data_IF_588600794294
#
_entry.id   IF_588600794294
#
_cell.length_a   1.000
_cell.length_b   1.000
_cell.length_c   1.000
_cell.angle_alpha   90.00
_cell.angle_beta   90.00
_cell.angle_gamma   90.00
#
_symmetry.space_group_name_H-M   'P 1'
#
loop_
_entity.id
_entity.type
_entity.pdbx_description
1 polymer ?
#
# COMPACT_ATOMS: atom_id res chain seq x y z
N UNK A 1 -4.33 15.47 2.06
CA UNK A 1 -4.56 15.14 3.06
C UNK A 1 -3.43 13.81 3.42
N UNK A 2 -3.76 12.82 4.73
CA UNK A 2 -2.76 12.24 5.19
C UNK A 2 -3.15 10.35 4.50
N UNK A 3 -4.91 10.45 4.65
CA UNK A 3 -5.42 8.73 4.14
C UNK A 3 -4.98 9.11 2.30
N UNK A 4 -4.50 7.79 1.71
CA UNK A 4 -4.82 7.53 0.67
C UNK A 4 -5.46 5.96 0.25
N UNK A 5 -6.10 6.12 -0.66
CA UNK A 5 -6.86 4.73 -1.69
C UNK A 5 -5.77 4.04 -2.74
N UNK A 6 -5.61 3.24 -3.10
CA UNK A 6 -5.73 2.62 -4.60
C UNK A 6 -6.72 1.32 -4.96
N UNK A 7 -6.93 1.49 -5.99
CA UNK A 7 -8.36 1.23 -6.28
C UNK A 7 -8.16 0.76 -7.75
N UNK A 8 -8.84 -0.09 -7.61
CA UNK A 8 -8.76 -1.45 -9.11
C UNK A 8 -10.35 -1.36 -9.66
N UNK A 9 -10.27 -1.05 -11.15
CA UNK A 9 -11.29 -0.96 -11.49
C UNK A 9 -11.34 -1.56 -12.88
N UNK A 10 -12.78 -2.17 -13.37
CA UNK A 10 -12.62 -3.31 -14.65
C UNK A 10 -13.66 -2.35 -15.22
N UNK A 11 -13.35 -1.49 -16.26
CA UNK A 11 -14.05 -0.65 -16.91
C UNK A 11 -14.74 0.59 -15.54
N UNK A 12 -15.84 0.86 -15.73
CA UNK A 12 -16.50 1.71 -14.80
C UNK A 12 -16.69 0.96 -13.24
N UNK A 13 -16.41 -0.20 -13.19
CA UNK A 13 -16.47 -1.03 -11.81
C UNK A 13 -15.22 -0.72 -10.65
N UNK A 14 -15.66 -0.41 -9.39
CA UNK A 14 -14.69 -0.88 -8.96
C UNK A 14 -14.54 -1.81 -8.21
N UNK A 15 -13.16 -3.40 -8.69
CA UNK A 15 -13.43 -4.62 -8.09
C UNK A 15 -12.10 -5.04 -7.10
N UNK A 16 -11.82 -3.86 -6.52
CA UNK A 16 -10.98 -3.96 -5.12
C UNK A 16 -10.19 -2.94 -4.95
N UNK A 17 -9.14 -3.00 -3.77
CA UNK A 17 -8.70 -1.65 -3.23
C UNK A 17 -8.23 -1.69 -2.13
N UNK A 18 -7.33 -0.96 -1.50
CA UNK A 18 -6.91 -0.58 -0.22
C UNK A 18 -6.67 0.63 0.05
N UNK A 19 -6.33 1.28 1.14
CA UNK A 19 -6.51 2.34 2.43
C UNK A 19 -5.39 2.21 2.87
N UNK A 20 -4.56 3.46 3.21
CA UNK A 20 -4.10 3.75 4.71
C UNK A 20 -3.82 5.48 4.76
N UNK A 21 -2.88 5.48 5.97
CA UNK A 21 -2.58 6.71 6.34
C UNK A 21 -1.12 6.63 5.71
N UNK A 22 -0.51 7.41 5.23
CA UNK A 22 0.90 8.04 5.23
C UNK A 22 1.04 9.12 6.30
N UNK A 23 2.26 8.19 7.02
CA UNK A 23 2.70 10.02 8.08
C UNK A 23 4.66 9.73 8.09
N UNK A 24 5.15 11.08 7.44
CA UNK A 24 6.56 10.74 7.35
C UNK A 24 6.36 9.62 5.78
N UNK A 25 7.77 9.23 6.21
CA UNK A 25 7.73 7.81 5.20
C UNK A 25 7.79 7.05 5.75
N UNK A 26 6.19 6.74 6.34
CA UNK A 26 6.07 5.42 6.79
C UNK A 26 4.34 5.64 6.23
N UNK A 27 4.16 4.60 5.48
CA UNK A 27 2.57 4.05 5.35
C UNK A 27 2.14 2.72 5.88
N UNK A 28 0.75 3.19 6.77
CA UNK A 28 0.15 2.14 7.54
C UNK A 28 -1.51 1.87 7.10
N UNK A 29 -1.00 0.57 6.30
CA UNK A 29 -2.52 -0.24 5.78
C UNK A 29 -3.56 -0.36 6.81
N UNK A 30 -5.03 0.36 6.44
CA UNK A 30 -5.74 0.16 7.45
C UNK A 30 -6.71 -1.06 7.02
N UNK A 31 -7.08 -1.29 5.50
CA UNK A 31 -8.01 -2.29 4.94
C UNK A 31 -7.60 -2.51 3.53
N UNK A 32 -8.23 -3.57 3.21
CA UNK A 32 -8.36 -4.20 1.71
C UNK A 32 -9.15 -5.04 1.41
N UNK A 33 -9.40 -4.64 0.03
CA UNK A 33 -11.12 -5.72 -0.67
C UNK A 33 -11.02 -6.36 -1.45
N UNK A 34 -11.45 -6.84 -2.09
CA UNK A 34 -11.90 -7.44 -3.42
C UNK A 34 -13.58 -7.88 -3.91
N UNK A 35 -13.70 -7.76 -4.53
CA UNK A 35 -15.06 -8.10 -5.44
C UNK A 35 -14.95 -9.21 -6.57
N UNK A 36 -14.75 -10.34 -5.82
CA UNK A 36 -14.49 -11.53 -7.22
C UNK A 36 -15.69 -12.17 -7.71
N UNK A 37 -17.15 -11.58 -7.51
CA UNK A 37 -17.64 -11.46 -8.34
C UNK A 37 -17.80 -10.56 -9.83
N UNK A 38 -17.46 -9.61 -9.55
CA UNK A 38 -17.09 -8.33 -10.39
C UNK A 38 -15.53 -8.70 -11.26
N UNK A 39 -15.13 -10.11 -11.28
CA UNK A 39 -14.15 -10.09 -12.08
C UNK A 39 -12.70 -9.29 -11.23
N UNK A 40 -12.71 -8.97 -9.43
CA UNK A 40 -11.69 -8.61 -8.56
C UNK A 40 -10.92 -9.75 -8.12
N UNK A 41 -10.98 -10.79 -8.66
CA UNK A 41 -10.39 -11.68 -7.65
C UNK A 41 -8.93 -12.02 -6.88
N UNK A 42 -8.06 -11.08 -7.74
CA UNK A 42 -6.93 -10.32 -7.27
C UNK A 42 -6.31 -8.79 -7.42
N UNK A 43 -7.73 -8.25 -7.15
CA UNK A 43 -8.03 -6.94 -6.96
C UNK A 43 -6.91 -6.37 -5.42
N UNK A 44 -6.97 -6.98 -4.83
CA UNK A 44 -6.33 -5.69 -3.55
C UNK A 44 -4.34 -6.66 -4.05
N UNK A 45 -4.19 -7.44 -4.44
CA UNK A 45 -2.57 -8.08 -4.42
C UNK A 45 -2.30 -6.69 -5.58
N UNK A 46 -2.92 -6.62 -6.50
CA UNK A 46 -2.27 -5.46 -7.59
C UNK A 46 -2.41 -4.04 -7.08
N UNK A 47 -3.56 -4.14 -6.40
CA UNK A 47 -3.15 -2.85 -5.18
C UNK A 47 -2.16 -2.49 -4.75
N UNK A 48 -1.80 -3.06 -3.98
CA UNK A 48 -0.41 -3.89 -3.41
C UNK A 48 0.47 -3.95 -4.11
N UNK A 49 0.81 -4.13 -5.13
CA UNK A 49 2.12 -4.19 -5.95
C UNK A 49 1.68 -2.58 -6.30
N UNK A 50 1.20 -2.06 -6.65
CA UNK A 50 0.91 -0.96 -7.44
C UNK A 50 1.21 0.21 -5.73
N UNK A 51 1.14 -0.12 -4.42
CA UNK A 51 1.46 0.75 -3.20
C UNK A 51 2.61 0.43 -3.00
N UNK A 52 3.82 -0.68 -3.30
CA UNK A 52 4.96 -0.81 -3.29
C UNK A 52 5.95 -0.04 -4.07
N UNK A 53 5.20 -0.27 -5.41
CA UNK A 53 6.31 0.20 -6.14
C UNK A 53 6.04 1.57 -6.27
N UNK A 54 5.24 2.74 -5.85
CA UNK A 54 4.80 3.87 -5.63
C UNK A 54 5.54 4.67 -4.12
N UNK A 55 5.82 3.90 -3.19
CA UNK A 55 6.33 3.78 -2.04
C UNK A 55 8.49 3.47 -1.84
N UNK A 56 8.15 2.76 -2.65
CA UNK A 56 9.69 2.81 -3.43
C UNK A 56 9.40 4.07 -4.50
N UNK A 57 9.52 4.64 -5.40
CA UNK A 57 9.81 5.16 -6.30
C UNK A 57 9.78 6.80 -5.35
N UNK A 58 9.21 7.00 -4.57
CA UNK A 58 8.89 8.22 -3.55
C UNK A 58 10.14 8.21 -2.48
N UNK A 59 10.35 7.05 -2.03
CA UNK A 59 11.16 6.72 -0.61
C UNK A 59 10.79 6.41 0.06
N UNK A 60 9.82 5.70 0.62
CA UNK A 60 9.16 5.63 1.81
C UNK A 60 10.18 4.53 2.33
N UNK A 61 9.87 4.28 3.75
CA UNK A 61 10.83 3.28 4.36
C UNK A 61 10.15 2.61 5.31
N UNK A 62 8.86 2.26 5.57
CA UNK A 62 8.02 1.54 5.99
C UNK A 62 6.42 1.91 5.40
N UNK A 63 6.11 0.42 5.03
CA UNK A 63 5.02 0.43 4.76
C UNK A 63 4.51 -0.78 5.57
N UNK A 64 3.10 -0.78 7.18
CA UNK A 64 2.97 -1.47 7.76
C UNK A 64 1.84 -2.02 6.78
N UNK A 65 1.72 -3.63 7.08
CA UNK A 65 0.58 -3.30 6.28
C UNK A 65 -0.77 -4.31 7.36
N UNK A 66 -0.62 -4.24 8.33
CA UNK A 66 -1.22 -4.59 9.75
C UNK A 66 -1.76 -5.90 9.61
N UNK A 67 -2.23 -6.65 8.55
CA UNK A 67 -2.32 -8.19 8.22
C UNK A 67 -1.40 -8.98 7.77
N UNK A 68 -1.04 -10.33 8.25
CA UNK A 68 -0.21 -11.36 7.74
C UNK A 68 -0.80 -12.39 6.89
N UNK A 69 -0.95 -12.43 5.98
CA UNK A 69 -1.51 -13.53 4.87
C UNK A 69 -0.58 -14.63 4.64
N UNK A 70 -0.31 -15.61 4.40
CA UNK A 70 0.54 -16.22 3.84
C UNK A 70 0.81 -15.95 2.40
N UNK A 71 -0.17 -15.23 1.70
CA UNK A 71 0.20 -14.39 0.09
C UNK A 71 0.90 -13.55 0.04
N UNK A 72 1.17 -12.58 1.15
CA UNK A 72 1.87 -11.48 1.72
C UNK A 72 2.97 -12.07 1.51
N UNK A 73 4.07 -12.73 2.15
CA UNK A 73 5.24 -13.43 2.56
C UNK A 73 5.83 -13.44 1.47
N UNK A 74 5.12 -13.91 -0.08
CA UNK A 74 5.34 -13.84 -1.53
C UNK A 74 5.91 -12.46 -1.90
N UNK A 75 5.24 -11.45 -1.92
CA UNK A 75 5.62 -10.08 -1.56
C UNK A 75 6.91 -9.48 -1.22
N UNK A 76 7.58 -10.56 -0.01
CA UNK A 76 8.80 -9.66 0.93
C UNK A 76 8.35 -9.73 1.74
N UNK A 77 7.17 -9.61 2.83
CA UNK A 77 6.41 -9.28 3.37
C UNK A 77 7.18 -10.07 4.93
N UNK A 78 7.93 -9.35 5.83
CA UNK A 78 8.36 -10.27 6.83
C UNK A 78 8.15 -9.63 8.31
N UNK A 79 7.32 -10.47 9.00
CA UNK A 79 7.21 -10.51 10.08
C UNK A 79 8.47 -9.43 10.98
N UNK A 80 8.19 -8.51 11.47
CA UNK A 80 9.36 -7.73 12.24
C UNK A 80 8.82 -8.05 13.60
N UNK A 81 10.16 -8.50 14.53
CA UNK A 81 9.80 -8.25 15.54
C UNK A 81 9.40 -7.30 16.47
N UNK A 82 8.73 -6.73 17.71
CA UNK A 82 8.62 -4.72 17.78
C UNK A 82 9.32 -4.35 18.25
N UNK A 83 10.77 -5.05 18.89
CA UNK A 83 11.90 -4.28 19.33
C UNK A 83 12.66 -3.80 18.23
N UNK A 84 12.22 -4.71 17.32
CA UNK A 84 13.18 -4.20 15.58
C UNK A 84 12.30 -2.85 14.56
N UNK A 85 11.17 -3.41 15.02
CA UNK A 85 10.42 -2.53 14.31
C UNK A 85 10.07 -1.32 14.99
N UNK A 86 10.04 -0.75 16.27
CA UNK A 86 9.80 0.74 16.67
C UNK A 86 11.25 1.54 16.30
N UNK A 87 12.21 1.26 15.77
CA UNK A 87 13.39 2.06 15.51
C UNK A 87 13.04 2.30 13.68
N UNK A 88 12.75 1.39 13.08
CA UNK A 88 12.01 1.79 11.72
C UNK A 88 10.97 2.56 11.37
N UNK A 89 9.93 2.38 12.27
CA UNK A 89 9.02 3.31 12.70
C UNK A 89 8.97 4.92 12.80
N UNK A 90 10.01 4.84 14.67
CA UNK A 90 10.87 6.17 14.33
C UNK A 90 11.12 7.28 13.58
N UNK A 91 12.18 6.18 12.57
CA UNK A 91 12.90 6.60 11.72
C UNK A 91 11.66 7.06 10.36
N UNK A 92 10.75 6.41 9.72
CA UNK A 92 9.97 6.59 8.94
C UNK A 92 9.16 7.98 9.33
N UNK A 93 8.33 8.18 10.41
CA UNK A 93 7.61 9.02 10.73
C UNK A 93 8.39 10.33 11.04
N UNK A 94 9.85 10.51 11.33
CA UNK A 94 10.45 11.53 11.25
C UNK A 94 11.17 12.32 10.05
N UNK A 95 11.00 11.63 8.79
CA UNK A 95 11.00 11.76 7.57
C UNK A 95 10.29 12.13 6.62
N UNK A 96 10.66 13.85 6.47
CA UNK A 96 9.99 13.96 5.48
C UNK A 96 9.50 14.20 4.40
N UNK A 97 8.44 13.43 3.54
CA UNK A 97 8.32 13.00 2.12
C UNK A 97 6.53 13.25 1.90
N UNK A 98 6.45 13.77 0.97
CA UNK A 98 4.92 14.17 0.39
C UNK A 98 4.62 12.77 -0.24
N UNK A 99 2.93 12.59 -0.15
CA UNK A 99 2.80 11.24 -1.36
C UNK A 99 2.79 11.72 -2.21
N UNK A 100 2.81 12.76 -2.83
CA UNK A 100 2.60 13.82 -4.25
C UNK A 100 1.42 13.28 -5.50
N UNK A 101 1.50 13.89 -6.39
CA UNK A 101 0.27 13.97 -7.23
C UNK A 101 0.57 12.63 -8.46
N UNK A 102 -0.22 11.60 -8.26
CA UNK A 102 -0.86 10.50 -9.34
C UNK A 102 -0.69 11.38 -10.96
N UNK A 103 0.20 11.16 -11.83
CA UNK A 103 0.20 11.22 -13.14
C UNK A 103 -0.10 9.50 -13.71
N UNK A 104 -1.33 9.60 -14.04
CA UNK A 104 -1.59 8.66 -14.84
C UNK A 104 -0.77 8.43 -16.22
N UNK A 105 0.10 7.74 -16.75
CA UNK A 105 0.49 7.35 -17.87
C UNK A 105 -0.63 7.31 -19.22
N UNK A 106 -0.52 8.23 -19.80
CA UNK A 106 -2.01 8.55 -20.92
C UNK A 106 -1.74 6.98 -21.24
N UNK A 107 -3.30 6.32 -21.07
CA UNK A 107 -3.82 5.40 -21.68
C UNK A 107 -3.31 6.05 -23.83
N UNK A 108 -2.07 4.84 -24.05
CA UNK A 108 -2.13 5.55 -25.74
C UNK A 108 -2.74 4.44 -26.60
#
# INVERSE_FOLDING_TARGET
GHAHSIEAWIDDRLVGGLYGVHIGAGFMGESMFCRPADGGSNASKVCLVHLVSWLRHRGFLLLDTQFSTDHLSRFGCIEVPRRDYLPLLAEAVDRDISWGEFSPIAAS
#
